data_IF_856187899896
#
_entry.id   IF_856187899896
#
_cell.length_a   1.000
_cell.length_b   1.000
_cell.length_c   1.000
_cell.angle_alpha   90.00
_cell.angle_beta   90.00
_cell.angle_gamma   90.00
#
_symmetry.space_group_name_H-M   'P 1'
#
loop_
_entity.id
_entity.type
_entity.pdbx_description
1 polymer ?
#
# COMPACT_ATOMS: atom_id res chain seq x y z
N UNK A 1 -20.42 7.62 19.96
CA UNK A 1 -19.58 6.62 20.16
C UNK A 1 -19.47 5.40 18.89
N UNK A 2 -18.68 5.64 17.95
CA UNK A 2 -18.82 4.44 16.87
C UNK A 2 -17.69 3.69 17.26
N UNK A 3 -18.03 2.19 17.52
CA UNK A 3 -17.17 1.32 17.77
C UNK A 3 -16.28 1.03 16.38
N UNK A 4 -14.95 1.41 16.40
CA UNK A 4 -14.26 0.51 15.06
C UNK A 4 -14.80 -0.98 14.87
N UNK A 5 -15.70 -1.29 13.83
CA UNK A 5 -15.51 -2.69 13.74
C UNK A 5 -14.49 -2.99 13.16
N UNK A 6 -13.48 -3.88 13.88
CA UNK A 6 -12.10 -4.58 13.32
C UNK A 6 -12.48 -5.46 12.30
N UNK A 7 -12.26 -4.91 10.62
CA UNK A 7 -12.64 -5.83 9.86
C UNK A 7 -11.46 -6.69 9.21
N UNK A 8 -11.81 -7.91 10.18
CA UNK A 8 -10.95 -8.92 9.73
C UNK A 8 -12.07 -9.84 9.02
N UNK A 9 -10.90 -9.80 7.94
CA UNK A 9 -11.18 -10.55 6.83
C UNK A 9 -9.89 -11.88 6.24
N UNK A 10 -10.53 -13.03 6.53
CA UNK A 10 -10.00 -14.50 6.37
C UNK A 10 -9.35 -14.54 5.02
N UNK A 11 -8.62 -14.48 3.91
CA UNK A 11 -8.77 -14.69 2.58
C UNK A 11 -7.62 -15.70 2.16
N UNK A 12 -7.94 -16.97 1.40
CA UNK A 12 -6.92 -17.79 1.25
C UNK A 12 -7.56 -18.22 -0.58
N UNK A 13 -6.26 -18.31 -1.00
CA UNK A 13 -6.28 -19.21 -1.96
C UNK A 13 -6.54 -20.76 -2.32
N UNK A 14 -6.82 -21.09 -2.82
CA UNK A 14 -7.29 -22.97 -2.85
C UNK A 14 -5.95 -23.33 -4.06
N UNK A 15 -6.03 -24.38 -4.15
CA UNK A 15 -5.01 -24.89 -5.26
C UNK A 15 -4.94 -24.34 -6.63
N UNK A 16 -6.14 -23.78 -7.21
CA UNK A 16 -6.42 -23.53 -8.46
C UNK A 16 -6.56 -21.85 -8.38
N UNK A 17 -5.95 -21.59 -7.13
CA UNK A 17 -6.00 -19.79 -7.38
C UNK A 17 -7.41 -19.11 -7.12
N UNK A 18 -8.13 -19.82 -6.76
CA UNK A 18 -9.73 -19.35 -6.55
C UNK A 18 -9.52 -18.56 -5.04
N UNK A 19 -10.01 -17.14 -5.11
CA UNK A 19 -10.40 -16.98 -3.54
C UNK A 19 -11.61 -17.39 -2.86
N UNK A 20 -10.84 -17.66 -1.63
CA UNK A 20 -12.37 -17.68 -0.71
C UNK A 20 -11.86 -17.15 0.04
N UNK A 21 -12.61 -16.11 0.61
CA UNK A 21 -13.01 -15.37 1.60
C UNK A 21 -14.15 -15.17 2.39
N UNK A 22 -13.30 -15.59 3.69
CA UNK A 22 -14.34 -15.66 5.39
C UNK A 22 -14.03 -14.53 5.80
N UNK A 23 -15.47 -13.73 6.27
CA UNK A 23 -16.03 -12.82 7.21
C UNK A 23 -16.22 -13.67 8.68
N UNK A 24 -15.87 -12.92 9.48
CA UNK A 24 -16.13 -13.73 10.87
C UNK A 24 -18.28 -13.40 10.61
N UNK A 25 -18.75 -13.06 10.47
CA UNK A 25 -19.99 -12.95 10.26
C UNK A 25 -20.87 -13.17 8.74
N UNK A 26 -20.22 -13.84 7.82
CA UNK A 26 -20.80 -14.04 6.83
C UNK A 26 -20.01 -15.10 5.98
N UNK A 27 -20.87 -16.17 5.49
CA UNK A 27 -20.39 -17.39 5.49
C UNK A 27 -19.73 -17.36 3.56
N UNK A 28 -20.35 -16.96 2.89
CA UNK A 28 -19.93 -16.34 1.36
C UNK A 28 -19.28 -14.58 1.69
N UNK A 29 -18.70 -14.22 0.82
CA UNK A 29 -18.05 -13.14 0.79
C UNK A 29 -17.47 -13.00 -0.38
N UNK A 30 -17.96 -12.59 -1.48
CA UNK A 30 -17.19 -12.44 -2.76
C UNK A 30 -16.17 -11.20 -3.11
N UNK A 31 -14.77 -11.01 -3.64
CA UNK A 31 -14.03 -9.64 -4.01
C UNK A 31 -14.82 -8.89 -3.89
N UNK A 32 -16.25 -8.91 -5.38
CA UNK A 32 -16.77 -8.03 -5.30
C UNK A 32 -17.74 -7.33 -4.46
N UNK A 33 -17.97 -7.89 -3.37
CA UNK A 33 -19.00 -7.37 -2.33
C UNK A 33 -17.60 -5.85 -1.36
N UNK A 34 -16.74 -6.21 -1.48
CA UNK A 34 -15.79 -5.18 -1.04
C UNK A 34 -15.83 -3.54 -1.61
N UNK A 35 -15.74 -2.50 -1.21
CA UNK A 35 -16.39 -1.28 -1.01
C UNK A 35 -14.72 -1.14 -1.99
N UNK A 36 -14.36 -0.17 -2.93
CA UNK A 36 -12.65 -0.48 -3.58
C UNK A 36 -11.72 -0.13 -2.66
N UNK A 37 -12.27 0.92 -1.47
CA UNK A 37 -10.90 1.07 -0.35
C UNK A 37 -10.93 -0.19 0.07
N UNK A 38 -11.32 -1.56 0.47
CA UNK A 38 -11.20 -2.43 1.08
C UNK A 38 -10.53 -3.32 0.26
N UNK A 39 -10.79 -3.44 -1.19
CA UNK A 39 -10.05 -3.91 -2.62
C UNK A 39 -9.02 -3.80 -2.63
N UNK A 40 -8.91 -2.21 -2.40
CA UNK A 40 -7.10 -1.78 -2.64
C UNK A 40 -6.33 -2.09 -1.71
N UNK A 41 -6.97 -2.41 -0.02
CA UNK A 41 -6.32 -2.89 0.90
C UNK A 41 -6.10 -4.00 0.79
N UNK A 42 -6.74 -5.06 0.49
CA UNK A 42 -6.70 -6.33 -0.19
C UNK A 42 -5.69 -6.77 -1.45
N UNK A 43 -5.34 -6.06 -2.54
CA UNK A 43 -4.93 -6.04 -3.59
C UNK A 43 -2.93 -5.35 -2.86
N UNK A 44 -3.16 -4.65 -2.25
CA UNK A 44 -1.85 -4.40 -1.88
C UNK A 44 -1.15 -5.43 -0.46
N UNK A 45 -2.27 -5.87 -0.17
CA UNK A 45 -1.76 -6.95 0.93
C UNK A 45 -1.49 -8.17 0.24
N UNK A 46 -1.80 -8.67 -1.20
CA UNK A 46 -1.88 -9.71 -2.07
C UNK A 46 -0.59 -9.44 -2.76
N UNK A 47 -0.11 -8.02 -3.27
CA UNK A 47 1.32 -7.95 -3.70
C UNK A 47 2.29 -7.89 -3.13
N UNK A 48 2.44 -7.72 -2.08
CA UNK A 48 3.23 -7.55 -0.86
C UNK A 48 3.77 -9.16 -0.40
N UNK A 49 2.68 -9.98 -0.33
CA UNK A 49 2.52 -11.21 -0.10
C UNK A 49 3.34 -11.94 -1.16
N UNK A 50 2.78 -11.63 -2.36
CA UNK A 50 3.72 -12.29 -3.51
C UNK A 50 5.10 -12.19 -3.51
N UNK A 51 5.52 -10.94 -3.40
CA UNK A 51 7.10 -10.51 -3.56
C UNK A 51 7.49 -11.45 -2.40
N UNK A 52 7.13 -11.55 -0.66
CA UNK A 52 7.65 -12.39 -0.28
C UNK A 52 7.78 -13.79 -0.46
N UNK A 53 7.06 -14.14 -1.04
CA UNK A 53 7.07 -15.35 -1.74
C UNK A 53 7.54 -15.62 -2.72
N UNK A 54 7.84 -14.55 -3.89
CA UNK A 54 8.71 -15.01 -4.31
C UNK A 54 10.37 -14.68 -4.36
N UNK A 55 10.35 -13.66 -3.06
CA UNK A 55 11.90 -13.53 -2.48
C UNK A 55 12.13 -14.76 -1.53
N UNK A 56 11.42 -16.15 -1.69
CA UNK A 56 11.53 -17.15 -1.06
C UNK A 56 11.99 -18.19 -1.52
N UNK A 57 10.98 -17.84 -2.86
CA UNK A 57 10.97 -19.24 -3.82
C UNK A 57 12.47 -18.66 -4.92
N UNK A 58 13.01 -17.93 -4.93
CA UNK A 58 13.76 -16.87 -6.24
C UNK A 58 15.01 -16.76 -5.37
N UNK A 59 16.03 -16.79 -5.77
CA UNK A 59 17.37 -16.89 -5.06
C UNK A 59 18.13 -15.41 -5.64
N UNK A 60 16.62 -14.52 -6.40
CA UNK A 60 17.07 -12.94 -6.71
C UNK A 60 16.29 -12.42 -5.75
N UNK A 61 16.75 -11.58 -4.82
CA UNK A 61 15.95 -10.44 -4.11
C UNK A 61 16.45 -8.76 -4.51
N UNK A 62 15.20 -8.46 -5.34
CA UNK A 62 15.34 -7.11 -5.28
C UNK A 62 15.17 -6.15 -4.12
N UNK A 63 15.90 -5.27 -3.91
CA UNK A 63 16.03 -4.95 -3.09
C UNK A 63 15.24 -3.23 -3.38
N UNK A 64 14.11 -2.87 -4.62
CA UNK A 64 13.65 -1.89 -5.22
C UNK A 64 11.66 -2.49 -4.98
N UNK A 65 11.38 -1.26 -4.83
CA UNK A 65 9.71 -1.72 -4.56
C UNK A 65 9.66 -0.02 -5.38
N UNK A 66 8.63 -0.01 -6.39
CA UNK A 66 8.26 1.10 -6.43
C UNK A 66 6.60 0.92 -6.97
N UNK A 67 5.78 2.38 -6.26
CA UNK A 67 4.60 1.99 -6.03
C UNK A 67 3.76 3.20 -6.30
N UNK A 68 3.32 2.81 -7.93
CA UNK A 68 3.04 4.18 -8.91
C UNK A 68 1.15 4.50 -8.20
N UNK A 69 1.06 6.00 -7.89
CA UNK A 69 -0.09 6.03 -7.59
C UNK A 69 -1.42 4.96 -7.08
N UNK A 70 -0.57 4.12 -5.92
CA UNK A 70 -1.30 3.31 -5.33
C UNK A 70 -2.41 4.29 -4.07
N UNK A 71 -1.57 5.38 -3.34
CA UNK A 71 -2.32 6.20 -2.38
C UNK A 71 -3.36 7.25 -3.33
N UNK A 72 -3.36 7.39 -4.60
CA UNK A 72 -4.04 8.12 -5.02
C UNK A 72 -5.73 7.57 -5.27
N UNK A 73 -5.34 6.51 -5.23
CA UNK A 73 -7.14 5.61 -5.78
C UNK A 73 -8.04 6.22 -4.24
N UNK A 74 -8.87 4.82 -3.96
CA UNK A 74 -9.89 4.56 -3.19
C UNK A 74 -9.64 4.29 -2.23
N UNK A 75 -8.00 4.96 -1.56
CA UNK A 75 -7.92 4.69 0.03
C UNK A 75 -8.29 5.83 0.81
N UNK A 76 -9.07 5.82 1.78
CA UNK A 76 -9.43 6.66 2.75
C UNK A 76 -7.94 7.41 3.38
N UNK A 77 -8.05 8.06 4.33
CA UNK A 77 -6.83 8.52 5.58
C UNK A 77 -6.44 7.51 6.10
N UNK A 78 -7.51 6.78 6.71
CA UNK A 78 -6.83 5.51 7.17
C UNK A 78 -6.22 4.52 6.89
N UNK A 79 -6.82 4.28 5.69
CA UNK A 79 -6.21 3.29 4.79
C UNK A 79 -4.48 3.38 3.86
N UNK A 80 -4.48 5.16 3.94
CA UNK A 80 -3.53 5.85 3.64
C UNK A 80 -2.46 5.57 4.58
N UNK A 81 -2.56 5.49 5.98
CA UNK A 81 -1.89 5.95 7.25
C UNK A 81 -1.61 4.35 7.36
N UNK A 82 -2.35 3.36 7.69
CA UNK A 82 -2.13 2.29 7.93
C UNK A 82 -1.12 1.69 6.25
N UNK A 83 -1.12 1.92 5.37
CA UNK A 83 -0.48 1.90 4.27
C UNK A 83 0.94 2.17 4.78
N UNK A 84 1.20 3.05 4.91
CA UNK A 84 2.54 4.14 5.21
C UNK A 84 3.28 3.55 6.41
N UNK A 85 2.70 2.60 7.03
CA UNK A 85 2.80 1.90 8.28
C UNK A 85 3.77 0.62 7.94
N UNK A 86 3.07 0.02 7.15
CA UNK A 86 3.07 -1.12 6.72
C UNK A 86 4.39 -1.10 5.87
N UNK A 87 4.62 0.11 4.96
CA UNK A 87 5.40 0.14 3.88
C UNK A 87 6.97 0.74 4.66
N UNK A 88 6.99 1.28 5.91
CA UNK A 88 7.80 1.28 6.67
C UNK A 88 8.57 0.74 7.51
N UNK A 89 7.51 -0.26 8.09
CA UNK A 89 8.27 -1.90 9.00
C UNK A 89 8.09 -2.59 7.80
N UNK A 90 8.06 -2.82 6.50
CA UNK A 90 8.17 -3.92 5.28
C UNK A 90 9.07 -4.82 5.15
N UNK A 91 10.42 -3.97 5.10
CA UNK A 91 11.75 -4.91 4.69
C UNK A 91 12.91 -3.66 4.99
N UNK A 92 13.91 -3.71 6.17
CA UNK A 92 15.27 -2.68 6.30
C UNK A 92 15.84 -2.81 4.88
N UNK A 93 15.87 -3.73 4.41
CA UNK A 93 16.95 -3.72 2.89
C UNK A 93 16.48 -3.27 1.63
N UNK A 94 14.86 -2.92 1.21
CA UNK A 94 14.24 -2.37 -0.17
C UNK A 94 14.04 -0.73 0.56
N UNK A 95 14.71 -0.82 -0.83
CA UNK A 95 14.26 0.85 -0.95
C UNK A 95 12.38 0.82 -1.26
N UNK A 96 11.86 2.03 -1.25
CA UNK A 96 10.22 1.99 -1.48
C UNK A 96 10.15 3.63 -1.81
N UNK A 97 9.89 3.26 -3.21
CA UNK A 97 9.25 4.65 -4.19
C UNK A 97 8.26 4.26 -4.31
N UNK A 98 7.53 5.71 -3.70
CA UNK A 98 6.00 5.77 -3.83
C UNK A 98 6.39 7.26 -4.66
N UNK A 99 5.18 7.28 -5.68
CA UNK A 99 5.07 7.92 -6.93
C UNK A 99 3.42 8.30 -6.30
N UNK A 100 3.05 9.89 -6.30
CA UNK A 100 1.59 10.13 -5.81
C UNK A 100 1.60 11.56 -6.28
N UNK A 101 0.20 12.03 -6.82
CA UNK A 101 -0.02 13.41 -7.37
C UNK A 101 -0.85 14.21 -5.84
N UNK A 102 -1.03 12.88 -4.34
CA UNK A 102 -1.40 13.52 -3.24
C UNK A 102 -0.61 14.45 -2.57
N UNK A 103 -1.08 15.85 -2.72
CA UNK A 103 0.14 17.07 -1.91
C UNK A 103 0.26 16.99 -0.29
N UNK A 104 -0.86 16.10 0.47
CA UNK A 104 -0.77 15.64 1.44
C UNK A 104 0.31 14.52 2.14
N UNK A 105 1.43 14.24 1.55
CA UNK A 105 2.50 13.12 1.80
C UNK A 105 3.39 13.76 2.15
N UNK A 106 3.36 15.47 1.95
CA UNK A 106 5.00 15.83 2.75
C UNK A 106 5.03 15.09 4.42
N UNK A 107 6.20 15.30 4.94
CA UNK A 107 6.85 14.66 5.93
C UNK A 107 6.31 13.35 6.36
N UNK A 108 5.75 12.20 5.76
CA UNK A 108 5.49 10.72 5.91
C UNK A 108 6.55 9.87 5.96
N UNK A 109 7.29 10.38 4.37
CA UNK A 109 8.71 9.67 4.12
C UNK A 109 9.80 10.32 4.71
N UNK A 110 11.11 9.73 4.54
CA UNK A 110 12.55 10.32 4.94
C UNK A 110 13.22 11.18 3.68
N UNK A 111 12.52 11.04 2.32
CA UNK A 111 12.57 12.26 1.47
C UNK A 111 11.48 11.98 0.38
N UNK A 112 10.94 12.66 0.40
CA UNK A 112 9.90 13.69 -0.79
C UNK A 112 11.03 14.83 -1.69
N UNK A 113 10.48 14.11 -3.02
CA UNK A 113 10.73 14.83 -4.14
C UNK A 113 9.36 15.50 -4.52
N UNK A 114 9.47 16.61 -4.91
CA UNK A 114 8.39 17.19 -5.57
C UNK A 114 8.61 18.23 -6.83
N UNK A 115 8.05 17.59 -7.91
CA UNK A 115 8.26 18.28 -9.33
C UNK A 115 6.54 19.47 -8.92
N UNK A 116 7.13 20.62 -9.21
CA UNK A 116 6.32 21.46 -9.17
C UNK A 116 6.55 22.54 -10.37
N UNK A 117 5.30 23.38 -11.43
CA UNK A 117 5.88 24.13 -12.18
C UNK A 117 6.07 25.76 -12.06
N UNK A 118 6.84 26.19 -12.07
CA UNK A 118 7.33 27.53 -12.04
C UNK A 118 7.72 28.41 -13.41
N UNK A 119 6.64 29.46 -13.40
CA UNK A 119 7.03 29.98 -15.22
C UNK A 119 7.35 29.50 -16.22
N UNK A 120 6.15 27.95 -16.49
CA UNK A 120 6.40 27.14 -17.75
C UNK A 120 7.62 26.16 -17.81
N UNK A 121 8.30 26.22 -16.71
CA UNK A 121 9.51 25.08 -16.16
C UNK A 121 8.93 24.23 -15.04
N UNK A 122 9.16 23.01 -15.45
CA UNK A 122 9.55 22.10 -14.39
C UNK A 122 10.41 22.45 -13.27
N UNK A 123 10.14 22.68 -12.08
CA UNK A 123 11.68 22.54 -11.07
C UNK A 123 10.76 21.68 -10.23
N UNK A 124 12.75 20.74 -9.68
CA UNK A 124 12.25 20.32 -8.57
C UNK A 124 12.72 20.24 -7.12
N UNK A 125 11.85 20.18 -5.97
CA UNK A 125 12.16 21.07 -4.88
C UNK A 125 12.37 19.63 -4.22
N UNK A 126 13.31 19.41 -2.82
CA UNK A 126 13.48 18.11 -2.36
C UNK A 126 13.14 18.34 -0.76
N UNK A 127 12.82 17.32 -0.21
CA UNK A 127 12.76 17.80 1.40
C UNK A 127 13.06 16.44 2.19
N UNK A 128 13.85 16.76 3.28
CA UNK A 128 14.15 15.44 4.25
C UNK A 128 13.65 16.01 5.32
N UNK A 129 12.84 14.46 5.88
CA UNK A 129 12.17 14.63 7.11
C UNK A 129 13.43 14.79 8.13
N UNK A 130 13.37 15.67 8.96
CA UNK A 130 13.77 15.91 10.65
C UNK A 130 13.81 14.63 11.07
N UNK A 131 14.77 13.56 11.20
CA UNK A 131 14.54 12.28 12.51
C UNK A 131 14.68 13.22 13.67
N UNK A 132 13.44 12.80 14.36
CA UNK A 132 13.88 13.35 15.78
C UNK A 132 13.70 12.18 16.45
#
# INVERSE_FOLDING_TARGET
>A
MYKRQDFYVNFTLNENFEEIIKSRYRDVFSYDSFSEGEKARIDIALLLTWRSIAKLKNSVDTNLLILDEIFDGSLDQTGSSDLGWILRNFDDNTNIYVISHKEQMDGKYDRTITAVKEKNFSVIQESVAELD
#
